data_IF_250360232903
#
_entry.id   IF_250360232903
#
_cell.length_a   1.000
_cell.length_b   1.000
_cell.length_c   1.000
_cell.angle_alpha   90.00
_cell.angle_beta   90.00
_cell.angle_gamma   90.00
#
_symmetry.space_group_name_H-M   'P 1'
#
loop_
_entity.id
_entity.type
_entity.pdbx_description
1 polymer ?
#
# COMPACT_ATOMS: atom_id res chain seq x y z
N UNK A 1 -11.17 0.49 26.69
CA UNK A 1 -11.53 0.53 28.26
C UNK A 1 -10.50 0.26 29.20
N UNK A 2 -9.46 0.53 29.52
CA UNK A 2 -7.75 0.55 30.02
C UNK A 2 -7.98 1.91 30.17
N UNK A 3 -8.18 2.80 29.79
CA UNK A 3 -8.28 4.14 29.84
C UNK A 3 -9.02 5.15 30.60
N UNK A 4 -9.99 4.51 30.79
CA UNK A 4 -11.16 5.11 32.35
C UNK A 4 -10.66 5.32 33.44
N UNK A 5 -9.52 4.04 34.06
CA UNK A 5 -9.95 3.42 35.33
C UNK A 5 -8.13 4.79 35.87
N UNK A 6 -6.96 5.33 34.92
CA UNK A 6 -5.76 5.73 34.61
C UNK A 6 -6.31 7.14 35.40
N UNK A 7 -6.70 7.58 34.92
CA UNK A 7 -6.62 8.99 34.57
C UNK A 7 -8.31 9.77 35.09
N UNK A 8 -8.50 9.89 36.39
CA UNK A 8 -9.35 10.84 36.82
C UNK A 8 -10.02 12.29 35.83
N UNK A 9 -11.43 12.51 35.76
CA UNK A 9 -11.79 13.53 34.80
C UNK A 9 -10.92 14.06 33.22
N UNK A 10 -10.52 12.57 32.81
CA UNK A 10 -10.17 13.14 31.93
C UNK A 10 -11.23 12.20 30.89
N UNK A 11 -11.83 12.72 29.89
CA UNK A 11 -12.54 12.16 28.65
C UNK A 11 -11.74 10.75 28.43
N UNK A 12 -12.50 9.67 28.06
CA UNK A 12 -11.90 8.36 27.56
C UNK A 12 -10.71 7.99 26.15
N UNK A 13 -11.14 9.47 25.18
CA UNK A 13 -10.68 9.82 24.02
C UNK A 13 -9.28 10.43 24.50
N UNK A 14 -9.38 11.35 25.33
CA UNK A 14 -8.35 12.10 25.32
C UNK A 14 -7.36 11.03 26.51
N UNK A 15 -7.56 10.46 27.42
CA UNK A 15 -6.82 9.62 28.02
C UNK A 15 -6.06 8.48 27.28
N UNK A 16 -6.75 7.94 26.26
CA UNK A 16 -6.02 7.08 25.32
C UNK A 16 -4.90 7.60 24.40
N UNK A 17 -5.25 8.53 23.87
CA UNK A 17 -4.18 9.74 23.14
C UNK A 17 -3.00 10.30 23.72
N UNK A 18 -3.05 10.70 25.35
CA UNK A 18 -1.74 10.65 26.19
C UNK A 18 -0.89 9.16 26.29
N UNK A 19 -1.81 8.19 26.91
CA UNK A 19 -1.00 6.42 26.77
C UNK A 19 -0.61 6.28 25.08
N UNK A 20 -1.16 6.94 24.53
CA UNK A 20 -0.29 6.83 22.86
C UNK A 20 0.78 7.47 22.57
N UNK A 21 0.52 8.98 22.90
CA UNK A 21 1.67 9.92 22.87
C UNK A 21 2.49 9.49 24.01
N UNK A 22 2.74 9.27 24.87
CA UNK A 22 3.89 8.56 26.29
C UNK A 22 4.60 7.27 25.47
N UNK A 23 3.59 6.44 25.00
CA UNK A 23 4.51 5.26 24.23
C UNK A 23 4.94 5.34 23.00
N UNK A 24 4.92 6.78 21.91
CA UNK A 24 5.34 6.84 20.91
C UNK A 24 6.66 7.40 21.33
N UNK A 25 6.33 8.67 22.44
CA UNK A 25 7.51 9.38 22.66
C UNK A 25 8.67 8.63 23.67
N UNK A 26 8.25 7.34 24.47
CA UNK A 26 9.41 6.54 24.96
C UNK A 26 10.06 5.63 23.93
N UNK A 27 9.07 5.14 22.78
CA UNK A 27 9.97 4.52 21.94
C UNK A 27 11.12 5.09 21.36
N UNK A 28 10.72 6.40 20.73
CA UNK A 28 11.75 7.59 20.09
C UNK A 28 12.73 7.79 21.17
N UNK A 29 12.94 8.14 22.58
CA UNK A 29 14.07 8.29 23.51
C UNK A 29 14.67 6.46 23.50
N UNK A 30 13.70 5.22 23.66
CA UNK A 30 14.49 4.21 23.41
C UNK A 30 15.58 3.65 22.02
N UNK A 31 14.98 4.49 21.24
CA UNK A 31 15.49 4.79 19.65
C UNK A 31 16.59 5.16 19.33
N UNK A 32 16.89 6.35 20.11
CA UNK A 32 17.89 7.06 20.03
C UNK A 32 18.74 6.82 21.06
N UNK A 33 18.64 6.27 22.06
CA UNK A 33 19.69 5.64 23.05
C UNK A 33 19.96 4.37 22.61
N UNK A 34 19.77 3.98 21.90
CA UNK A 34 19.89 2.57 21.05
C UNK A 34 20.73 2.69 19.84
N UNK A 35 20.64 4.27 19.54
CA UNK A 35 21.66 4.78 18.25
C UNK A 35 22.86 5.39 18.87
N UNK A 36 22.55 5.95 19.97
CA UNK A 36 23.80 6.49 20.62
C UNK A 36 25.09 5.43 21.26
N UNK A 37 24.18 4.09 21.53
CA UNK A 37 24.90 3.41 22.25
C UNK A 37 25.40 2.44 21.09
N UNK A 38 24.80 2.28 19.59
CA UNK A 38 25.34 1.78 18.78
C UNK A 38 26.47 2.25 17.94
N UNK A 39 26.50 3.90 18.06
CA UNK A 39 27.46 4.57 17.89
C UNK A 39 28.87 4.71 18.33
N UNK A 40 28.89 4.86 20.21
CA UNK A 40 29.51 4.70 20.91
C UNK A 40 30.10 3.42 21.42
N UNK A 41 29.81 2.05 21.46
CA UNK A 41 30.10 1.14 21.66
C UNK A 41 29.85 0.12 20.37
N UNK A 42 30.17 0.04 19.12
CA UNK A 42 29.71 -0.99 18.09
C UNK A 42 30.80 -0.57 16.99
N UNK A 43 30.37 0.89 16.48
CA UNK A 43 30.88 1.42 15.28
C UNK A 43 32.06 1.51 15.39
N UNK A 44 33.08 1.91 16.68
CA UNK A 44 34.51 2.15 16.86
C UNK A 44 35.61 0.71 16.74
N UNK A 45 34.60 -0.45 17.17
CA UNK A 45 35.18 -1.89 16.88
C UNK A 45 34.94 -2.22 15.65
N UNK A 46 33.70 -1.87 15.05
CA UNK A 46 33.64 -2.19 12.92
C UNK A 46 34.94 -1.27 12.31
N UNK A 47 34.73 -0.22 12.87
CA UNK A 47 35.88 0.60 11.96
C UNK A 47 37.06 0.53 11.80
N UNK A 48 37.35 -0.35 13.34
CA UNK A 48 38.86 -0.46 13.28
C UNK A 48 39.21 -2.37 12.51
N UNK A 49 37.91 -2.36 11.82
CA UNK A 49 38.44 -4.11 10.96
C UNK A 49 37.98 -3.70 9.44
N UNK A 50 37.23 -2.49 9.34
CA UNK A 50 37.22 -1.87 7.90
C UNK A 50 38.37 -1.23 7.27
N UNK A 51 39.29 -0.63 8.52
CA UNK A 51 40.29 0.09 7.84
C UNK A 51 41.35 -0.74 6.79
N UNK A 52 41.55 -1.48 7.57
CA UNK A 52 42.54 -2.67 6.65
C UNK A 52 41.90 -3.57 5.27
N UNK A 53 40.62 -3.43 4.99
CA UNK A 53 39.70 -4.03 3.54
C UNK A 53 39.66 -2.46 2.78
N UNK A 54 39.46 -1.04 2.84
CA UNK A 54 38.71 0.22 2.52
C UNK A 54 39.78 0.43 1.44
N UNK A 55 40.99 0.15 1.09
CA UNK A 55 42.09 1.26 0.57
C UNK A 55 41.67 0.59 -1.07
N UNK A 56 40.67 0.34 -1.90
CA UNK A 56 40.30 0.79 -3.02
C UNK A 56 38.37 1.70 -3.19
N UNK A 57 39.80 2.97 -3.33
CA UNK A 57 38.37 3.87 -3.11
C UNK A 57 36.99 3.84 -4.15
N UNK A 58 36.00 3.72 -3.40
CA UNK A 58 34.52 4.04 -3.85
C UNK A 58 34.37 5.51 -3.76
N UNK A 59 35.11 6.44 -5.14
CA UNK A 59 34.41 7.82 -5.39
C UNK A 59 32.91 7.75 -5.03
N UNK A 60 32.98 8.80 -4.07
CA UNK A 60 31.09 8.99 -3.84
C UNK A 60 30.76 9.68 -4.60
N UNK A 61 29.64 9.03 -5.62
CA UNK A 61 29.56 9.81 -6.50
C UNK A 61 28.03 10.96 -5.73
N UNK A 62 28.27 12.07 -6.73
CA UNK A 62 26.94 12.85 -6.21
C UNK A 62 25.57 12.31 -5.98
N UNK A 63 24.65 12.32 -5.10
CA UNK A 63 23.82 12.03 -4.84
C UNK A 63 22.82 12.31 -6.04
N UNK A 64 22.37 11.67 -6.68
CA UNK A 64 21.44 12.32 -8.19
C UNK A 64 20.50 13.57 -8.03
N UNK A 65 19.80 14.39 -8.28
CA UNK A 65 18.59 15.62 -7.59
C UNK A 65 17.43 14.75 -7.94
N UNK A 66 16.14 15.20 -7.83
CA UNK A 66 14.95 14.15 -7.92
C UNK A 66 14.49 14.57 -9.23
N UNK A 67 15.41 15.24 -10.00
CA UNK A 67 14.98 15.92 -11.54
C UNK A 67 15.65 14.81 -12.33
N UNK A 68 17.42 14.61 -11.97
CA UNK A 68 17.88 13.61 -12.74
C UNK A 68 17.37 12.00 -12.49
N UNK A 69 16.78 11.63 -11.28
CA UNK A 69 16.06 10.07 -11.08
C UNK A 69 15.18 9.75 -11.73
N UNK A 70 14.18 11.13 -11.74
CA UNK A 70 13.03 11.05 -12.85
C UNK A 70 13.36 10.99 -14.00
N UNK A 71 14.56 11.89 -14.90
CA UNK A 71 14.77 11.92 -16.14
C UNK A 71 15.14 10.02 -16.06
N UNK A 72 16.25 9.50 -15.36
CA UNK A 72 16.58 7.99 -15.63
C UNK A 72 15.75 7.36 -15.68
N UNK A 73 14.47 7.47 -14.84
CA UNK A 73 13.45 6.15 -14.48
C UNK A 73 12.52 6.62 -16.02
N UNK A 74 12.65 7.51 -16.62
CA UNK A 74 11.96 8.04 -17.90
C UNK A 74 12.70 7.03 -19.34
N UNK A 75 13.95 7.22 -19.19
CA UNK A 75 14.69 6.52 -20.01
C UNK A 75 14.63 5.15 -20.15
N UNK A 76 14.71 3.88 -19.10
CA UNK A 76 14.30 2.97 -19.29
C UNK A 76 12.66 2.47 -19.56
N UNK A 77 11.95 1.69 -19.92
CA UNK A 77 11.06 1.19 -19.86
C UNK A 77 10.47 0.51 -19.26
N UNK A 78 11.36 -0.73 -19.08
CA UNK A 78 11.37 -1.73 -18.07
C UNK A 78 10.73 -0.74 -16.49
N UNK A 79 11.75 0.22 -16.04
CA UNK A 79 12.07 1.05 -15.30
C UNK A 79 10.80 2.34 -14.94
N UNK A 80 10.21 2.16 -16.49
CA UNK A 80 8.74 3.29 -16.06
C UNK A 80 7.87 2.33 -15.98
N UNK A 81 7.66 0.96 -16.43
CA UNK A 81 6.91 0.39 -15.59
C UNK A 81 6.17 -0.39 -14.69
N UNK A 82 8.00 -0.45 -14.02
CA UNK A 82 7.72 -0.86 -12.38
C UNK A 82 7.59 0.70 -11.70
N UNK A 83 7.69 1.31 -12.18
CA UNK A 83 7.12 3.33 -11.87
C UNK A 83 5.80 3.14 -11.87
N UNK A 84 5.07 2.57 -12.86
CA UNK A 84 3.88 2.69 -13.02
C UNK A 84 3.10 1.97 -11.99
N UNK A 85 3.65 0.66 -11.89
CA UNK A 85 3.28 -0.56 -11.11
C UNK A 85 2.80 0.34 -9.67
N UNK A 86 3.98 0.97 -9.01
CA UNK A 86 4.23 1.50 -7.58
C UNK A 86 3.42 2.71 -8.05
N UNK A 87 2.72 3.38 -8.76
CA UNK A 87 1.98 4.61 -8.67
C UNK A 87 0.63 4.72 -9.09
N UNK A 88 -0.03 3.30 -9.54
CA UNK A 88 -1.01 3.09 -10.14
C UNK A 88 -1.38 2.11 -8.49
N UNK A 89 -0.70 1.51 -7.88
CA UNK A 89 -0.93 0.98 -6.31
C UNK A 89 -0.92 2.17 -5.14
N UNK A 90 -0.79 3.25 -5.69
CA UNK A 90 -0.15 4.01 -4.94
C UNK A 90 -1.38 4.69 -4.57
N UNK A 91 -2.37 5.16 -5.87
CA UNK A 91 -3.53 6.03 -6.31
C UNK A 91 -4.64 5.25 -5.84
N UNK A 92 -4.73 3.84 -5.88
CA UNK A 92 -6.20 3.19 -5.95
C UNK A 92 -5.94 2.66 -4.54
N UNK A 93 -5.17 2.57 -3.68
CA UNK A 93 -4.79 2.52 -2.26
C UNK A 93 -5.71 3.35 -1.69
N UNK A 94 -5.24 4.91 -2.12
CA UNK A 94 -5.39 6.02 -1.18
C UNK A 94 -7.14 6.19 -1.46
N UNK A 95 -7.75 6.29 -3.04
CA UNK A 95 -8.65 6.71 -3.38
C UNK A 95 -9.93 5.53 -1.76
N UNK A 96 -9.32 3.98 -1.95
CA UNK A 96 -9.66 3.21 -0.68
C UNK A 96 -9.95 3.72 0.69
N UNK A 97 -8.50 4.15 1.07
CA UNK A 97 -8.14 4.51 2.10
C UNK A 97 -9.10 5.83 2.85
N UNK A 98 -9.61 6.55 2.12
CA UNK A 98 -10.53 7.95 1.86
C UNK A 98 -11.41 7.62 2.34
N UNK A 99 -11.98 6.92 0.75
CA UNK A 99 -13.58 6.28 0.89
C UNK A 99 -14.05 5.55 2.15
N UNK A 100 -12.98 4.70 2.81
CA UNK A 100 -13.21 3.85 3.84
C UNK A 100 -13.22 4.66 5.30
N UNK A 101 -12.48 5.40 4.85
CA UNK A 101 -12.47 6.42 6.58
C UNK A 101 -13.46 7.53 6.69
N UNK A 102 -13.96 7.80 4.92
CA UNK A 102 -15.50 8.57 4.73
C UNK A 102 -16.32 7.46 5.27
N UNK A 103 -16.56 6.42 5.00
CA UNK A 103 -17.87 6.22 5.75
C UNK A 103 -17.50 5.66 7.03
N UNK A 104 -16.46 4.88 7.61
CA UNK A 104 -16.24 4.66 9.10
C UNK A 104 -17.00 6.16 10.07
N UNK A 105 -16.35 7.05 9.57
CA UNK A 105 -16.92 8.56 10.28
C UNK A 105 -18.42 8.98 9.98
N UNK A 106 -19.08 8.15 9.43
CA UNK A 106 -20.63 8.32 8.50
C UNK A 106 -21.05 7.14 10.09
N UNK A 107 -20.73 5.86 9.90
CA UNK A 107 -21.20 4.87 10.70
C UNK A 107 -20.46 5.69 12.39
N UNK A 108 -19.51 5.90 12.57
CA UNK A 108 -19.27 6.38 13.95
C UNK A 108 -20.21 7.53 14.76
N UNK A 109 -21.06 8.27 13.79
CA UNK A 109 -21.94 8.71 13.82
C UNK A 109 -21.32 10.69 14.96
N UNK A 110 -20.05 10.58 14.43
CA UNK A 110 -19.66 11.62 15.48
C UNK A 110 -18.69 11.01 16.97
N UNK A 111 -18.59 9.86 17.25
CA UNK A 111 -18.10 8.95 18.48
C UNK A 111 -16.91 8.85 17.63
N UNK A 112 -15.70 10.08 18.29
CA UNK A 112 -14.29 9.70 18.18
C UNK A 112 -13.87 8.17 18.82
N UNK A 113 -14.49 7.72 19.68
CA UNK A 113 -14.07 6.50 20.77
C UNK A 113 -14.08 5.25 19.62
N UNK A 114 -15.58 5.27 18.69
CA UNK A 114 -15.65 4.31 18.12
C UNK A 114 -14.80 4.26 16.78
N UNK A 115 -14.60 5.84 16.42
CA UNK A 115 -14.19 5.70 15.31
C UNK A 115 -12.29 5.05 15.42
N UNK A 116 -11.91 5.39 16.47
CA UNK A 116 -10.48 4.94 17.07
C UNK A 116 -10.51 3.03 17.48
N UNK A 117 -11.25 3.02 18.17
CA UNK A 117 -11.61 1.22 18.15
C UNK A 117 -11.84 0.47 16.62
N UNK A 118 -12.25 0.85 16.09
CA UNK A 118 -12.17 0.26 14.44
C UNK A 118 -10.56 0.80 13.80
N UNK A 119 -10.28 1.92 13.90
CA UNK A 119 -9.20 2.23 13.00
C UNK A 119 -7.88 0.73 14.42
N UNK A 120 -8.15 0.70 15.34
CA UNK A 120 -7.03 0.12 15.88
C UNK A 120 -7.16 -1.19 15.62
N UNK A 121 -8.55 -2.02 15.94
CA UNK A 121 -8.83 -3.47 15.35
C UNK A 121 -8.35 -3.70 13.48
N UNK A 122 -8.58 -2.26 12.41
CA UNK A 122 -8.25 -2.65 11.31
C UNK A 122 -7.03 -3.10 11.82
N UNK A 123 -5.91 -2.16 11.91
CA UNK A 123 -4.35 -2.44 12.07
C UNK A 123 -4.15 -3.52 12.80
N UNK A 124 -4.57 -3.96 13.88
CA UNK A 124 -4.33 -5.40 14.36
C UNK A 124 -4.86 -6.25 13.55
N UNK A 125 -5.60 -6.45 12.63
CA UNK A 125 -6.10 -7.78 11.73
C UNK A 125 -5.35 -7.76 10.69
N UNK A 126 -4.46 -6.25 10.00
CA UNK A 126 -4.09 -6.07 9.20
C UNK A 126 -2.53 -6.90 9.25
N UNK A 127 -1.98 -6.99 10.32
CA UNK A 127 -1.02 -7.12 10.81
C UNK A 127 -0.94 -8.65 10.78
N UNK A 128 -1.50 -9.06 11.35
CA UNK A 128 -2.11 -10.73 11.59
C UNK A 128 -2.44 -11.26 10.29
N UNK A 129 -3.22 -10.83 9.14
CA UNK A 129 -3.21 -11.11 7.83
C UNK A 129 -1.67 -10.45 6.83
N UNK A 130 -1.16 -9.56 7.73
CA UNK A 130 0.42 -9.69 6.63
C UNK A 130 1.10 -10.54 6.69
N UNK A 131 1.06 -10.92 8.43
CA UNK A 131 2.08 -12.36 8.85
C UNK A 131 2.11 -13.78 8.31
N UNK A 132 0.17 -13.85 7.95
CA UNK A 132 -0.32 -15.05 7.34
C UNK A 132 0.29 -14.99 5.89
N UNK A 133 0.20 -14.18 5.15
CA UNK A 133 -0.01 -13.94 3.78
C UNK A 133 2.02 -13.70 3.23
N UNK A 134 2.73 -13.33 4.16
CA UNK A 134 4.23 -13.43 3.87
C UNK A 134 4.51 -14.65 4.11
N UNK A 135 3.66 -15.87 5.26
CA UNK A 135 4.59 -17.01 5.09
C UNK A 135 3.99 -17.31 3.41
N UNK A 136 3.19 -17.41 3.20
CA UNK A 136 1.94 -18.18 2.24
C UNK A 136 3.02 -17.66 0.58
N UNK A 137 3.06 -16.51 0.87
CA UNK A 137 3.72 -15.74 -0.25
C UNK A 137 4.74 -16.17 -0.67
N UNK A 138 5.98 -16.74 -0.38
CA UNK A 138 7.18 -17.62 -0.47
C UNK A 138 6.62 -18.88 -1.06
N UNK A 139 5.70 -19.32 -0.72
CA UNK A 139 4.86 -20.54 -1.61
C UNK A 139 4.53 -20.05 -2.76
N UNK A 140 3.62 -19.27 -2.89
CA UNK A 140 2.92 -18.29 -4.25
C UNK A 140 3.87 -18.43 -5.06
N UNK A 141 5.21 -17.57 -5.01
CA UNK A 141 6.30 -17.24 -5.41
C UNK A 141 7.15 -18.31 -6.15
N UNK A 142 6.73 -19.82 -5.78
CA UNK A 142 7.75 -20.42 -6.14
C UNK A 142 7.20 -21.48 -7.05
N UNK A 143 5.44 -21.76 -6.70
CA UNK A 143 4.77 -22.48 -7.53
C UNK A 143 3.84 -21.27 -8.66
N UNK A 144 3.94 -20.31 -8.83
CA UNK A 144 3.47 -19.50 -9.61
C UNK A 144 4.38 -18.54 -10.62
N UNK A 145 4.26 -18.26 -12.11
CA UNK A 145 4.99 -17.71 -12.64
C UNK A 145 5.23 -16.19 -12.41
N UNK A 146 6.05 -15.40 -12.64
CA UNK A 146 6.20 -14.12 -12.27
C UNK A 146 5.04 -13.29 -12.53
N UNK A 147 4.58 -13.48 -13.75
CA UNK A 147 3.27 -12.60 -13.83
C UNK A 147 2.33 -13.05 -13.38
N UNK A 148 1.56 -14.33 -12.64
CA UNK A 148 0.47 -14.50 -12.57
C UNK A 148 1.10 -14.44 -10.95
N UNK A 149 2.12 -13.86 -10.09
CA UNK A 149 2.09 -13.85 -8.73
C UNK A 149 2.29 -11.95 -8.96
N UNK A 150 2.13 -11.63 -9.81
CA UNK A 150 2.42 -10.03 -9.83
C UNK A 150 0.64 -9.79 -10.09
N UNK A 151 0.29 -10.44 -11.10
CA UNK A 151 -1.19 -9.75 -11.28
C UNK A 151 -2.28 -10.17 -10.50
N UNK A 152 -1.62 -11.15 -9.16
CA UNK A 152 -2.77 -11.24 -8.30
C UNK A 152 -3.28 -10.23 -7.22
N UNK A 153 -2.17 -9.69 -7.20
CA UNK A 153 -2.39 -8.14 -6.26
C UNK A 153 -3.62 -7.63 -7.02
N UNK A 154 -3.31 -6.93 -8.24
CA UNK A 154 -4.27 -5.81 -9.24
C UNK A 154 -5.84 -6.75 -9.10
N UNK A 155 -5.50 -8.41 -9.67
CA UNK A 155 -7.07 -8.90 -9.65
C UNK A 155 -7.48 -8.97 -8.32
N UNK A 156 -6.97 -9.49 -6.82
CA UNK A 156 -7.53 -8.83 -5.67
C UNK A 156 -8.44 -7.76 -5.67
N UNK A 157 -7.53 -6.57 -5.65
CA UNK A 157 -7.97 -5.17 -5.60
C UNK A 157 -9.31 -5.34 -6.82
N UNK A 158 -9.64 -5.53 -7.61
CA UNK A 158 -10.32 -5.22 -8.60
C UNK A 158 -11.83 -5.75 -8.00
N UNK A 159 -11.64 -7.17 -8.14
CA UNK A 159 -12.54 -7.71 -7.06
C UNK A 159 -13.24 -7.22 -5.77
N UNK A 160 -12.35 -6.86 -4.89
CA UNK A 160 -12.99 -6.47 -3.84
C UNK A 160 -13.29 -4.48 -3.83
N UNK A 161 -12.60 -4.14 -5.09
CA UNK A 161 -13.11 -2.53 -4.94
C UNK A 161 -14.38 -2.65 -5.55
N UNK A 162 -14.83 -3.71 -6.09
CA UNK A 162 -16.92 -3.56 -7.07
C UNK A 162 -17.16 -3.69 -6.17
N UNK A 163 -17.28 -4.79 -5.19
CA UNK A 163 -17.91 -4.95 -3.75
C UNK A 163 -18.09 -3.20 -2.91
N UNK A 164 -16.88 -2.62 -2.91
CA UNK A 164 -16.49 -1.20 -2.07
C UNK A 164 -17.20 -0.72 -2.72
N UNK A 165 -16.93 -0.27 -3.70
CA UNK A 165 -17.11 0.59 -4.73
C UNK A 165 -19.06 0.38 -5.05
N UNK A 166 -19.52 -0.70 -4.89
CA UNK A 166 -20.88 -0.98 -5.29
C UNK A 166 -21.66 -0.66 -4.25
N UNK A 167 -20.44 -1.46 -3.12
CA UNK A 167 -21.68 -1.11 -1.37
C UNK A 167 -21.81 0.21 -1.45
N UNK A 168 -21.25 1.37 -1.68
CA UNK A 168 -21.38 2.53 -1.65
C UNK A 168 -22.15 3.16 -2.50
N UNK A 169 -21.93 3.19 -4.33
CA UNK A 169 -22.99 3.54 -4.75
C UNK A 169 -24.28 3.21 -4.58
N UNK A 170 -24.58 1.99 -4.13
CA UNK A 170 -26.21 1.59 -3.74
C UNK A 170 -26.85 1.81 -2.57
N UNK A 171 -25.65 2.46 -1.53
CA UNK A 171 -26.09 2.89 -0.17
C UNK A 171 -26.34 4.73 -0.51
N UNK A 172 -25.92 5.18 -1.48
CA UNK A 172 -26.20 6.43 -1.84
C UNK A 172 -27.43 6.27 -2.41
N UNK A 173 -27.44 5.68 -3.70
CA UNK A 173 -29.12 5.83 -4.33
C UNK A 173 -30.23 5.37 -3.69
N UNK A 174 -29.93 4.46 -2.89
CA UNK A 174 -30.88 4.07 -1.73
C UNK A 174 -31.25 4.87 -0.20
N UNK A 175 -30.53 5.89 -0.33
CA UNK A 175 -30.70 6.94 0.80
C UNK A 175 -32.34 7.72 1.34
N UNK A 176 -32.11 7.95 -0.12
CA UNK A 176 -33.67 8.86 -0.65
C UNK A 176 -34.77 7.97 -0.48
N UNK A 177 -35.18 6.63 -0.88
CA UNK A 177 -35.87 6.10 -0.82
C UNK A 177 -36.67 4.96 0.46
N UNK A 178 -35.52 5.38 1.75
CA UNK A 178 -35.59 4.90 2.83
C UNK A 178 -35.84 3.41 2.86
N UNK A 179 -35.63 2.31 1.85
CA UNK A 179 -35.14 1.01 2.21
C UNK A 179 -34.11 0.55 3.00
N UNK A 180 -34.97 -0.55 3.97
CA UNK A 180 -34.16 -1.48 4.31
C UNK A 180 -33.40 -2.17 3.59
N UNK A 181 -31.71 -1.95 3.56
CA UNK A 181 -31.06 -2.41 2.17
C UNK A 181 -30.34 -3.74 3.05
N UNK A 182 -29.99 -4.80 2.62
CA UNK A 182 -29.69 -6.17 3.09
C UNK A 182 -29.92 -6.81 3.96
N UNK A 183 -31.46 -7.57 4.21
CA UNK A 183 -31.45 -8.77 4.54
C UNK A 183 -30.93 -10.09 4.42
N UNK A 184 -29.54 -9.89 4.68
CA UNK A 184 -28.77 -11.59 4.50
C UNK A 184 -28.68 -11.92 5.64
N UNK A 185 -29.21 -13.49 5.39
CA UNK A 185 -30.00 -14.44 6.59
C UNK A 185 -30.60 -13.51 8.10
N UNK A 186 -31.89 -12.99 7.24
CA UNK A 186 -32.78 -12.38 8.47
C UNK A 186 -32.09 -10.86 9.14
N UNK A 187 -31.03 -10.88 9.04
CA UNK A 187 -30.25 -9.24 9.75
C UNK A 187 -30.59 -8.25 8.81
N UNK A 188 -31.48 -7.25 9.16
CA UNK A 188 -31.01 -5.95 8.31
C UNK A 188 -29.50 -5.16 8.74
N UNK A 189 -28.93 -5.19 7.67
CA UNK A 189 -27.32 -4.41 7.47
C UNK A 189 -27.98 -3.08 6.73
N UNK A 190 -27.70 -1.87 7.29
CA UNK A 190 -27.41 -0.75 6.56
C UNK A 190 -25.97 -0.38 5.60
N UNK A 191 -26.36 0.15 4.43
CA UNK A 191 -25.66 0.30 3.42
C UNK A 191 -23.85 0.37 3.82
N UNK A 192 -24.16 2.01 4.70
CA UNK A 192 -23.25 2.30 5.36
C UNK A 192 -22.40 1.23 6.57
N UNK A 193 -22.82 0.06 7.08
CA UNK A 193 -22.20 -1.04 7.90
C UNK A 193 -21.92 -1.70 7.29
N UNK A 194 -22.42 -2.05 5.44
CA UNK A 194 -22.28 -3.02 4.69
C UNK A 194 -20.28 -1.97 4.25
N UNK A 195 -20.92 -1.09 3.93
CA UNK A 195 -19.27 -0.54 3.26
C UNK A 195 -18.52 -0.16 4.23
N UNK A 196 -18.54 -0.33 5.42
CA UNK A 196 -17.36 0.09 6.27
C UNK A 196 -16.75 -1.30 6.63
N UNK A 197 -17.55 -2.59 6.61
CA UNK A 197 -17.29 -3.58 6.85
C UNK A 197 -16.64 -4.09 5.63
N UNK A 198 -17.15 -4.50 4.02
CA UNK A 198 -16.73 -4.77 3.11
C UNK A 198 -15.00 -3.67 2.71
N UNK A 199 -14.94 -2.42 2.99
CA UNK A 199 -14.03 -1.39 2.97
C UNK A 199 -12.72 -1.80 3.93
N UNK A 200 -13.25 -2.45 5.31
CA UNK A 200 -12.28 -2.89 6.31
C UNK A 200 -11.66 -3.98 5.71
N UNK A 201 -12.13 -5.33 5.25
CA UNK A 201 -11.70 -6.06 5.11
C UNK A 201 -10.62 -6.26 3.42
N UNK A 202 -11.01 -5.27 2.48
CA UNK A 202 -10.67 -4.62 1.46
C UNK A 202 -9.24 -4.18 1.82
N UNK A 203 -9.33 -3.27 2.48
CA UNK A 203 -7.83 -2.42 2.72
C UNK A 203 -7.39 -3.61 3.75
N UNK A 204 -7.37 -4.16 4.49
CA UNK A 204 -6.84 -5.56 5.31
C UNK A 204 -6.08 -5.97 4.35
N UNK A 205 -6.71 -7.03 3.34
CA UNK A 205 -6.35 -7.53 2.49
C UNK A 205 -5.09 -6.94 1.39
N UNK A 206 -5.49 -5.79 0.84
CA UNK A 206 -4.82 -5.34 0.10
C UNK A 206 -3.14 -5.00 0.73
N UNK A 207 -3.18 -4.30 1.51
CA UNK A 207 -2.28 -3.93 2.59
C UNK A 207 -1.50 -5.51 2.94
N UNK A 208 -2.17 -6.48 3.36
CA UNK A 208 -1.07 -7.09 3.66
C UNK A 208 -0.84 -8.03 2.57
N UNK A 209 -1.25 -8.06 1.22
CA UNK A 209 -0.84 -8.32 -0.32
C UNK A 209 0.37 -7.49 -0.66
N UNK A 210 0.07 -6.44 -0.61
CA UNK A 210 1.11 -5.08 -0.66
C UNK A 210 2.36 -5.93 -0.19
N UNK A 211 2.98 -5.96 1.33
CA UNK A 211 3.81 -6.72 1.79
C UNK A 211 3.96 -8.27 1.28
N UNK A 212 3.69 -9.16 1.05
CA UNK A 212 3.70 -10.16 0.86
C UNK A 212 4.07 -10.70 -0.75
N UNK A 213 3.01 -9.89 -1.21
CA UNK A 213 3.45 -10.40 -2.98
C UNK A 213 3.85 -9.12 -4.02
N UNK A 214 3.40 -7.97 -3.67
CA UNK A 214 3.36 -6.94 -4.48
C UNK A 214 4.95 -6.70 -3.94
N UNK A 215 5.53 -6.44 -3.22
CA UNK A 215 6.65 -5.75 -2.73
C UNK A 215 7.98 -6.80 -3.32
N UNK A 216 7.53 -7.51 -3.20
CA UNK A 216 8.66 -9.23 -3.11
C UNK A 216 8.31 -9.29 -5.00
N UNK A 217 7.40 -9.78 -6.08
CA UNK A 217 7.18 -9.15 -7.27
C UNK A 217 8.11 -8.02 -8.09
N UNK A 218 7.91 -6.98 -7.18
CA UNK A 218 8.15 -5.64 -7.71
C UNK A 218 10.13 -5.75 -7.10
N UNK A 219 10.51 -6.48 -6.42
CA UNK A 219 12.26 -6.56 -6.48
C UNK A 219 12.62 -7.54 -6.93
N UNK A 220 11.67 -8.74 -7.70
CA UNK A 220 12.04 -9.58 -8.80
C UNK A 220 12.16 -9.19 -9.75
N UNK A 221 11.28 -8.17 -10.15
CA UNK A 221 11.45 -7.41 -11.55
C UNK A 221 12.60 -6.33 -11.92
N UNK A 222 13.12 -5.82 -10.62
CA UNK A 222 15.05 -5.42 -10.40
C UNK A 222 16.03 -6.44 -10.92
N UNK A 223 15.77 -7.40 -10.83
CA UNK A 223 16.79 -8.85 -10.79
C UNK A 223 17.17 -8.45 -12.37
N UNK A 224 16.86 -9.09 -13.20
CA UNK A 224 17.35 -8.96 -14.22
C UNK A 224 17.99 -7.41 -15.15
N UNK A 225 17.92 -6.16 -14.27
CA UNK A 225 17.84 -4.53 -14.65
C UNK A 225 19.38 -4.59 -14.26
N UNK A 226 20.13 -4.01 -15.42
CA UNK A 226 21.61 -3.61 -15.20
C UNK A 226 22.04 -3.28 -13.93
N UNK A 227 23.26 -3.23 -13.46
CA UNK A 227 23.41 -2.49 -12.13
C UNK A 227 23.31 -1.14 -11.52
N UNK A 228 23.51 -0.02 -12.87
CA UNK A 228 22.99 0.95 -12.55
C UNK A 228 22.02 1.35 -12.91
N UNK A 229 20.81 0.89 -13.49
CA UNK A 229 19.59 1.16 -13.52
C UNK A 229 18.75 0.38 -12.14
N UNK A 230 19.26 -0.80 -11.50
CA UNK A 230 19.23 -1.13 -10.06
C UNK A 230 19.46 -0.17 -9.15
N UNK A 231 20.52 0.19 -8.76
CA UNK A 231 20.77 1.01 -7.79
C UNK A 231 20.03 2.55 -7.87
N UNK A 232 19.88 3.26 -9.25
CA UNK A 232 19.73 4.66 -9.20
C UNK A 232 18.00 4.43 -9.23
N UNK A 233 17.91 3.74 -10.49
CA UNK A 233 16.36 3.78 -10.56
C UNK A 233 15.54 3.01 -9.15
N UNK A 234 15.98 2.22 -8.69
CA UNK A 234 15.25 1.67 -7.37
C UNK A 234 14.97 2.66 -6.60
N UNK A 235 16.09 3.26 -6.26
CA UNK A 235 16.27 4.33 -5.09
C UNK A 235 14.95 5.47 -6.01
N UNK A 236 14.79 5.41 -6.93
CA UNK A 236 13.78 6.75 -7.40
C UNK A 236 12.64 6.24 -7.94
N UNK A 237 12.43 5.09 -7.70
CA UNK A 237 10.79 4.64 -7.98
C UNK A 237 10.29 4.09 -6.49
N UNK A 238 11.10 3.42 -5.66
CA UNK A 238 10.74 3.02 -4.25
C UNK A 238 10.39 4.42 -3.08
N UNK A 239 11.42 5.40 -4.10
CA UNK A 239 11.08 6.90 -2.50
C UNK A 239 10.15 7.91 -3.39
N UNK A 240 10.36 8.17 -4.48
CA UNK A 240 9.30 9.01 -5.40
C UNK A 240 7.77 8.40 -5.60
N UNK A 241 8.25 6.95 -6.47
CA UNK A 241 6.91 7.01 -6.28
C UNK A 241 5.97 6.56 -5.73
N UNK A 242 6.22 5.70 -4.69
CA UNK A 242 5.34 5.54 -3.45
C UNK A 242 4.65 6.67 -2.90
N UNK A 243 5.46 7.68 -2.87
CA UNK A 243 4.77 8.96 -2.24
C UNK A 243 3.83 9.68 -3.68
N UNK A 244 4.60 9.77 -5.00
CA UNK A 244 3.52 10.22 -6.10
C UNK A 244 2.20 9.52 -6.05
N UNK A 245 2.09 8.49 -5.83
CA UNK A 245 1.15 7.27 -5.64
C UNK A 245 0.08 8.04 -5.37
N UNK A 246 0.22 8.27 -4.26
CA UNK A 246 -0.75 8.54 -2.72
C UNK A 246 -1.24 10.22 -2.77
N UNK A 247 0.06 10.98 -3.17
CA UNK A 247 -0.53 12.73 -3.43
C UNK A 247 -0.82 12.65 -5.33
N UNK A 248 -0.85 11.77 -5.94
CA UNK A 248 -1.87 11.63 -7.29
C UNK A 248 -3.11 11.34 -7.10
N UNK A 249 -3.21 10.59 -5.49
CA UNK A 249 -4.96 10.08 -5.28
C UNK A 249 -5.55 11.26 -4.68
N UNK A 250 -4.79 11.70 -3.73
CA UNK A 250 -4.98 13.02 -3.08
C UNK A 250 -5.38 14.16 -4.19
N UNK A 251 -4.60 14.49 -5.21
CA UNK A 251 -4.58 15.88 -6.10
C UNK A 251 -5.89 15.23 -7.09
N UNK A 252 -6.24 14.04 -7.40
CA UNK A 252 -7.32 13.81 -8.00
C UNK A 252 -8.57 14.10 -7.40
N UNK A 253 -8.88 13.62 -5.91
CA UNK A 253 -9.88 14.12 -4.87
C UNK A 253 -10.05 15.66 -4.72
N UNK A 254 -9.16 16.41 -4.81
CA UNK A 254 -9.02 17.64 -4.58
C UNK A 254 -9.76 18.48 -5.92
N UNK A 255 -8.76 18.31 -6.60
CA UNK A 255 -9.65 18.21 -8.51
C UNK A 255 -11.11 18.33 -8.56
N UNK A 256 -11.36 17.23 -7.87
CA UNK A 256 -12.81 16.52 -7.82
C UNK A 256 -13.97 17.95 -7.27
N UNK A 257 -13.27 17.74 -5.79
CA UNK A 257 -14.07 18.85 -4.74
C UNK A 257 -13.90 20.26 -5.26
N UNK A 258 -13.26 20.87 -6.21
CA UNK A 258 -13.14 21.65 -6.81
C UNK A 258 -14.09 22.13 -7.76
N UNK A 259 -13.74 20.88 -8.67
CA UNK A 259 -15.75 20.57 -10.10
C UNK A 259 -16.50 20.61 -8.82
N UNK A 260 -16.86 19.73 -8.18
CA UNK A 260 -17.81 19.65 -7.38
C UNK A 260 -17.86 19.77 -6.06
N UNK A 261 -18.17 21.92 -5.50
CA UNK A 261 -17.83 22.04 -4.58
C UNK A 261 -18.65 21.57 -3.37
N UNK A 262 -19.84 21.58 -3.77
CA UNK A 262 -20.70 20.53 -2.35
C UNK A 262 -21.06 19.17 -2.79
N UNK A 263 -20.29 18.64 -3.28
CA UNK A 263 -19.92 17.10 -3.14
C UNK A 263 -19.19 16.80 -1.88
N UNK A 264 -20.03 15.68 -1.32
CA UNK A 264 -19.27 15.19 -0.25
C UNK A 264 -18.31 14.17 -0.95
N UNK A 265 -16.58 13.40 -0.01
CA UNK A 265 -15.91 12.69 -0.45
C UNK A 265 -16.64 11.11 -0.65
N UNK A 266 -17.91 11.30 0.26
CA UNK A 266 -18.62 10.06 -0.33
C UNK A 266 -19.14 9.52 -1.74
N UNK A 267 -19.87 11.08 -1.86
CA UNK A 267 -20.68 11.24 -3.50
C UNK A 267 -20.12 11.30 -4.54
N UNK A 268 -18.31 11.25 -4.35
CA UNK A 268 -17.68 11.56 -5.65
C UNK A 268 -17.09 9.79 -5.80
N UNK A 269 -17.56 8.98 -4.88
CA UNK A 269 -17.40 7.68 -5.01
C UNK A 269 -17.50 7.37 -6.47
N UNK A 270 -18.66 7.31 -7.39
CA UNK A 270 -18.62 7.38 -8.99
C UNK A 270 -17.30 7.35 -9.73
N UNK A 271 -17.14 8.63 -9.87
CA UNK A 271 -15.85 9.13 -10.33
C UNK A 271 -14.81 9.11 -9.96
N UNK A 272 -14.47 8.16 -8.72
CA UNK A 272 -13.27 7.52 -8.40
C UNK A 272 -13.17 6.23 -8.76
N UNK A 273 -14.36 5.48 -8.91
CA UNK A 273 -14.86 4.15 -9.29
C UNK A 273 -14.09 4.33 -11.15
N UNK A 274 -14.72 4.98 -12.01
CA UNK A 274 -14.70 5.03 -13.04
C UNK A 274 -13.02 5.33 -12.86
N UNK A 275 -12.31 6.23 -12.25
CA UNK A 275 -10.56 6.53 -12.64
C UNK A 275 -9.95 5.35 -12.45
N UNK A 276 -10.68 4.59 -11.62
CA UNK A 276 -9.96 3.59 -10.43
C UNK A 276 -9.94 2.63 -11.89
N UNK A 277 -10.96 2.42 -13.01
CA UNK A 277 -10.52 1.52 -13.79
C UNK A 277 -10.09 2.26 -14.91
N UNK A 278 -9.48 2.59 -15.43
CA UNK A 278 -8.69 3.53 -16.20
C UNK A 278 -7.28 3.06 -15.43
N UNK A 279 -6.94 3.27 -14.26
CA UNK A 279 -5.81 2.80 -13.52
C UNK A 279 -5.21 1.82 -13.35
N UNK A 280 -6.58 0.40 -13.47
CA UNK A 280 -6.05 -0.56 -13.24
C UNK A 280 -6.12 -0.92 -14.85
N UNK A 281 -6.41 -0.76 -15.58
CA UNK A 281 -6.28 -0.86 -17.39
C UNK A 281 -4.12 -0.15 -17.81
N UNK A 282 -4.22 0.72 -17.29
CA UNK A 282 -2.77 1.23 -17.46
C UNK A 282 -2.12 -0.18 -16.53
N UNK A 283 -2.21 -0.73 -14.94
CA UNK A 283 -1.55 -1.35 -14.62
C UNK A 283 -1.45 -2.38 -15.23
N UNK A 284 -2.37 -3.18 -15.56
CA UNK A 284 -2.39 -4.52 -16.71
C UNK A 284 -1.18 -4.19 -17.50
N UNK A 285 -1.43 -3.11 -18.62
CA UNK A 285 -0.58 -2.80 -19.68
C UNK A 285 0.68 -2.57 -18.89
N UNK A 286 1.22 -2.21 -18.24
CA UNK A 286 2.81 -1.88 -17.40
C UNK A 286 3.22 -3.60 -17.06
N UNK A 287 2.03 -4.31 -16.52
CA UNK A 287 2.43 -5.79 -15.96
C UNK A 287 2.91 -6.53 -17.21
N UNK A 288 2.10 -6.43 -18.51
CA UNK A 288 1.97 -7.52 -19.54
C UNK A 288 3.39 -7.05 -20.31
N UNK A 289 3.56 -5.47 -20.72
CA UNK A 289 4.61 -4.82 -20.68
C UNK A 289 6.30 -5.76 -20.43
N UNK A 290 6.25 -5.77 -19.25
CA UNK A 290 7.26 -5.67 -18.17
C UNK A 290 7.68 -7.22 -18.21
N UNK A 291 6.71 -8.21 -18.33
CA UNK A 291 6.76 -9.50 -18.70
C UNK A 291 7.31 -9.83 -19.91
N UNK A 292 7.29 -9.28 -21.00
CA UNK A 292 7.61 -9.46 -22.24
C UNK A 292 8.72 -8.91 -22.00
N UNK A 293 9.37 -8.10 -21.59
CA UNK A 293 10.55 -7.81 -21.75
C UNK A 293 11.81 -8.13 -20.91
N UNK A 294 10.91 -8.86 -19.29
CA UNK A 294 12.02 -9.46 -18.68
C UNK A 294 12.09 -10.61 -18.52
N UNK A 295 10.93 -11.24 -18.85
CA UNK A 295 10.72 -13.05 -18.50
C UNK A 295 10.42 -13.49 -19.41
N UNK A 296 9.71 -13.27 -20.59
CA UNK A 296 8.99 -13.94 -21.65
C UNK A 296 10.17 -14.89 -22.48
N UNK A 297 11.25 -14.37 -22.88
CA UNK A 297 12.72 -14.72 -23.22
C UNK A 297 13.31 -16.09 -22.59
N UNK A 298 13.15 -15.85 -20.86
CA UNK A 298 13.37 -16.80 -20.39
C UNK A 298 12.65 -18.17 -19.97
N UNK A 299 11.53 -18.36 -20.26
CA UNK A 299 9.97 -18.54 -20.23
C UNK A 299 10.49 -20.09 -21.26
N UNK A 300 10.84 -19.20 -22.56
CA UNK A 300 10.76 -19.94 -24.01
C UNK A 300 12.22 -20.55 -23.79
N UNK A 301 13.22 -20.33 -23.13
CA UNK A 301 14.66 -20.96 -23.26
C UNK A 301 14.40 -22.10 -22.32
N UNK A 302 13.64 -22.01 -21.21
CA UNK A 302 14.02 -23.49 -19.80
C UNK A 302 12.37 -24.15 -20.62
N UNK A 303 11.42 -23.99 -21.37
CA UNK A 303 10.73 -24.63 -22.11
C UNK A 303 11.03 -25.63 -22.86
N UNK A 304 11.99 -24.93 -24.00
CA UNK A 304 13.12 -25.54 -24.71
C UNK A 304 14.11 -26.73 -24.15
N UNK A 305 14.34 -26.37 -23.21
CA UNK A 305 15.77 -26.93 -22.53
C UNK A 305 15.42 -27.98 -21.77
N UNK A 306 13.86 -28.22 -21.46
CA UNK A 306 13.00 -29.37 -21.01
C UNK A 306 12.54 -30.13 -21.99
N UNK A 307 12.26 -29.45 -22.47
CA UNK A 307 11.42 -30.28 -24.33
C UNK A 307 12.92 -31.14 -24.55
N UNK A 308 14.28 -30.46 -24.54
CA UNK A 308 15.44 -31.24 -24.86
C UNK A 308 15.60 -32.14 -24.13
N UNK A 309 15.17 -32.14 -23.16
CA UNK A 309 16.28 -32.55 -22.18
C UNK A 309 15.05 -34.36 -21.71
N UNK A 310 13.77 -34.19 -22.34
CA UNK A 310 12.75 -35.71 -21.96
C UNK A 310 12.82 -36.13 -23.59
#
# INVERSE_FOLDING_TARGET
>A
RAGSTLISGVDQFQASLYILMAIVVTSGLFCIGLYWWMNKAILPTLALNEDEKASKGKKKGKKPTMMESFKFVMKSKELLCIALLVLCYGVVINYIDVLWKGQLKIYAGGDKSLFQAYMGEFSTITGVITLVLMILGGNILRRFTWFQAAALVPLTLIVTAVLFFGSIIYGEATRESGLPLFTLFGVSVSAVALAVQVGFWQGAVTKASKYSLFDATKEMAYIPLDNEIKTKGKAAVDVAGGRMGKSGGALTLSILQIIFPFATTVSLTPYLACASVFIFAIWFFALVKLNKSLFAEKETQEEKEELAAA
#
